data_IF_028538717947
#
_entry.id   IF_028538717947
#
_cell.length_a   1.000
_cell.length_b   1.000
_cell.length_c   1.000
_cell.angle_alpha   90.00
_cell.angle_beta   90.00
_cell.angle_gamma   90.00
#
_symmetry.space_group_name_H-M   'P 1'
#
loop_
_entity.id
_entity.type
_entity.pdbx_description
1 polymer ?
#
# COMPACT_ATOMS: atom_id res chain seq x y z
N UNK A 1 -5.65 -4.78 -6.19
CA UNK A 1 -6.19 -3.75 -7.17
C UNK A 1 -6.86 -2.50 -6.68
N UNK A 2 -7.94 -2.68 -5.94
CA UNK A 2 -8.98 -1.53 -4.90
C UNK A 2 -7.91 -0.31 -4.81
N UNK A 3 -7.19 -0.69 -3.81
CA UNK A 3 -6.72 0.38 -2.98
C UNK A 3 -5.60 1.70 -4.46
N UNK A 4 -4.82 1.17 -5.54
CA UNK A 4 -4.50 1.86 -6.68
C UNK A 4 -5.54 2.99 -6.90
N UNK A 5 -6.80 2.12 -7.52
CA UNK A 5 -8.17 2.86 -7.90
C UNK A 5 -8.24 3.77 -7.31
N UNK A 6 -8.62 3.25 -5.99
CA UNK A 6 -8.90 4.46 -4.82
C UNK A 6 -8.57 5.96 -4.82
N UNK A 7 -7.00 5.15 -4.71
CA UNK A 7 -5.90 6.51 -5.08
C UNK A 7 -6.04 7.81 -5.88
N UNK A 8 -6.07 6.41 -7.21
CA UNK A 8 -6.48 7.66 -8.72
C UNK A 8 -7.52 8.60 -8.54
N UNK A 9 -8.53 8.23 -7.60
CA UNK A 9 -9.99 8.66 -7.61
C UNK A 9 -9.66 10.18 -6.33
N UNK A 10 -8.30 10.02 -5.92
CA UNK A 10 -7.96 11.12 -4.52
C UNK A 10 -8.25 10.47 -3.52
N UNK A 11 -8.42 9.61 -3.10
CA UNK A 11 -8.69 8.99 -1.52
C UNK A 11 -6.96 9.05 -1.06
N UNK A 12 -6.51 9.73 -0.14
CA UNK A 12 -5.63 10.33 0.90
C UNK A 12 -4.92 9.18 0.94
N UNK A 13 -3.82 8.84 0.13
CA UNK A 13 -2.59 7.46 1.00
C UNK A 13 -1.64 7.87 2.14
N UNK A 14 -1.96 9.01 2.79
CA UNK A 14 -1.62 8.99 4.10
C UNK A 14 -2.36 9.75 5.62
N UNK A 15 -4.03 8.94 4.71
CA UNK A 15 -5.16 8.84 6.15
C UNK A 15 -4.92 8.18 6.92
N UNK A 16 -4.83 8.12 8.04
CA UNK A 16 -4.35 7.45 9.43
C UNK A 16 -5.83 6.97 9.69
N UNK A 17 -5.67 5.92 10.46
CA UNK A 17 -7.13 5.57 11.30
C UNK A 17 -6.83 6.10 12.57
N UNK A 18 -7.51 5.58 14.17
CA UNK A 18 -7.16 6.03 14.99
C UNK A 18 -6.07 5.68 15.55
N UNK A 19 -5.48 5.04 15.50
CA UNK A 19 -4.32 4.03 15.59
C UNK A 19 -3.42 4.64 14.97
N UNK A 20 -3.41 5.50 14.05
CA UNK A 20 -2.03 6.42 13.93
C UNK A 20 -1.52 5.53 12.42
N UNK A 21 -2.08 4.37 11.97
CA UNK A 21 -1.88 3.82 10.76
C UNK A 21 -2.35 3.95 9.48
N UNK A 22 -1.53 4.09 8.48
CA UNK A 22 -2.21 4.13 7.04
C UNK A 22 -2.42 2.55 6.43
N UNK A 23 -3.39 2.67 5.72
CA UNK A 23 -3.47 1.29 4.76
C UNK A 23 -2.21 0.86 4.60
N UNK A 24 -0.94 1.39 3.75
CA UNK A 24 0.08 0.70 3.42
C UNK A 24 0.66 -0.34 4.67
N UNK A 25 0.40 0.15 6.31
CA UNK A 25 0.94 -0.67 7.11
C UNK A 25 0.39 -1.74 7.45
N UNK A 26 -0.72 -2.02 7.12
CA UNK A 26 -1.51 -3.38 7.30
C UNK A 26 -1.55 -3.83 5.71
N UNK A 27 -0.75 -3.44 4.48
CA UNK A 27 -0.58 -4.46 3.59
C UNK A 27 0.95 -4.93 3.56
N UNK A 28 1.34 -4.27 4.26
CA UNK A 28 2.93 -4.90 4.74
C UNK A 28 2.93 -6.13 5.55
N UNK A 29 1.85 -6.03 6.43
CA UNK A 29 1.76 -7.34 7.58
C UNK A 29 1.41 -8.40 6.53
N UNK A 30 1.15 -8.66 5.46
CA UNK A 30 0.40 -9.81 4.75
C UNK A 30 1.55 -11.32 4.69
N UNK A 31 1.45 -11.99 5.20
CA UNK A 31 1.98 -12.79 5.34
C UNK A 31 2.11 -13.83 3.78
N UNK A 32 3.75 -13.73 3.60
CA UNK A 32 4.17 -14.34 2.56
C UNK A 32 3.70 -15.14 2.23
N UNK A 33 2.86 -16.86 2.82
CA UNK A 33 2.30 -17.39 2.85
C UNK A 33 0.72 -17.36 1.99
N UNK A 34 0.14 -16.15 2.15
CA UNK A 34 -1.04 -15.81 1.82
C UNK A 34 -0.80 -14.68 0.59
N UNK A 35 0.26 -14.57 0.18
CA UNK A 35 0.92 -13.52 -0.98
C UNK A 35 0.85 -14.70 -2.51
N UNK A 36 -0.07 -14.46 -3.25
CA UNK A 36 -0.49 -15.15 -4.32
C UNK A 36 0.85 -14.33 -5.68
N UNK A 37 0.83 -14.89 -6.95
CA UNK A 37 1.80 -13.96 -7.92
C UNK A 37 0.53 -12.61 -7.80
N UNK A 38 -0.80 -12.77 -8.35
CA UNK A 38 -1.38 -11.51 -8.17
C UNK A 38 -1.39 -10.65 -7.59
N UNK A 39 -1.42 -10.74 -5.56
CA UNK A 39 -1.09 -9.99 -5.13
C UNK A 39 0.29 -9.13 -4.70
N UNK A 40 0.80 -10.32 -5.49
CA UNK A 40 2.56 -9.50 -5.07
C UNK A 40 2.64 -8.43 -6.82
N UNK A 41 1.85 -8.70 -7.83
CA UNK A 41 1.59 -7.86 -8.73
C UNK A 41 1.11 -6.54 -8.10
N UNK A 42 -0.14 -6.63 -7.52
CA UNK A 42 -1.01 -5.18 -7.55
C UNK A 42 0.40 -4.68 -6.38
N UNK A 43 0.54 -5.36 -5.42
CA UNK A 43 1.60 -4.65 -4.49
C UNK A 43 2.74 -3.57 -5.18
N UNK A 44 3.42 -4.45 -6.00
CA UNK A 44 4.68 -3.47 -7.09
C UNK A 44 4.13 -2.87 -7.96
N UNK A 45 2.96 -2.72 -8.93
CA UNK A 45 2.46 -1.50 -9.06
C UNK A 45 1.72 -0.33 -8.07
N UNK A 46 1.37 -1.16 -6.66
CA UNK A 46 0.68 -0.02 -5.60
C UNK A 46 1.97 0.95 -5.51
N UNK A 47 3.08 0.09 -5.00
CA UNK A 47 4.62 0.92 -4.98
C UNK A 47 5.26 1.48 -5.36
N UNK A 48 5.00 1.44 -7.01
CA UNK A 48 5.59 2.39 -8.14
C UNK A 48 5.03 3.95 -8.22
N UNK A 49 3.19 3.40 -8.15
CA UNK A 49 2.28 4.48 -8.05
C UNK A 49 2.66 5.68 -7.29
N UNK A 50 3.28 5.48 -5.90
CA UNK A 50 3.02 5.67 -4.47
C UNK A 50 4.46 6.36 -4.62
N UNK A 51 5.49 5.70 -5.00
CA UNK A 51 7.24 6.23 -5.19
C UNK A 51 7.09 7.23 -6.54
N UNK A 52 6.11 7.23 -7.24
CA UNK A 52 6.15 8.28 -8.72
C UNK A 52 5.46 9.89 -7.64
N UNK A 53 4.85 9.31 -6.60
CA UNK A 53 3.92 10.36 -6.08
C UNK A 53 4.67 11.14 -4.60
N UNK A 54 5.73 10.77 -4.32
CA UNK A 54 6.90 10.96 -2.93
C UNK A 54 5.39 10.81 -1.64
N UNK A 55 4.75 9.59 -1.77
CA UNK A 55 3.94 9.54 -1.13
C UNK A 55 4.39 7.94 -0.13
N UNK A 56 5.14 6.75 -0.72
CA UNK A 56 5.96 5.92 -0.23
C UNK A 56 6.93 6.44 0.99
N UNK A 57 5.93 6.21 2.18
CA UNK A 57 6.26 6.04 3.36
C UNK A 57 6.81 5.08 3.36
N UNK A 58 7.94 4.47 3.65
CA UNK A 58 9.10 3.18 3.67
C UNK A 58 8.15 2.26 4.32
N UNK A 59 7.54 0.90 3.48
CA UNK A 59 7.67 -0.63 4.33
C UNK A 59 8.72 -0.77 5.50
N UNK A 60 8.64 -0.13 6.45
CA UNK A 60 9.64 -0.56 7.57
C UNK A 60 9.77 -2.20 7.63
N UNK A 61 10.99 -2.54 6.90
CA UNK A 61 11.41 -3.99 7.73
C UNK A 61 11.60 -2.92 8.39
N UNK A 62 11.48 -4.22 9.33
CA UNK A 62 11.37 -5.20 10.65
C UNK A 62 11.89 -6.08 10.68
#
# INVERSE_FOLDING_TARGET
>A
HLALLLLQAGADAQARNQQGYAFQFYFSQTPAHLQNDELKAQFRELDKWLQGRRLATHYAQQ
#
